data_IF_162314455615
#
_entry.id   IF_162314455615
#
_cell.length_a   1.000
_cell.length_b   1.000
_cell.length_c   1.000
_cell.angle_alpha   90.00
_cell.angle_beta   90.00
_cell.angle_gamma   90.00
#
_symmetry.space_group_name_H-M   'P 1'
#
loop_
_entity.id
_entity.type
_entity.pdbx_description
1 polymer ?
#
# COMPACT_ATOMS: atom_id res chain seq x y z
N UNK A 1 -1.60 6.81 -23.31
CA UNK A 1 -2.37 5.26 -24.16
C UNK A 1 -2.94 4.67 -22.86
N UNK A 2 -4.39 4.65 -22.10
CA UNK A 2 -4.56 3.56 -21.51
C UNK A 2 -3.71 2.63 -21.38
N UNK A 3 -2.45 2.15 -20.41
CA UNK A 3 -2.52 0.85 -19.77
C UNK A 3 -3.86 0.00 -19.03
N UNK A 4 -4.89 -1.02 -20.03
CA UNK A 4 -5.94 -1.45 -19.86
C UNK A 4 -5.16 -2.71 -18.59
N UNK A 5 -6.37 -2.49 -17.56
CA UNK A 5 -6.50 -3.31 -16.52
C UNK A 5 -7.52 -4.40 -17.27
N UNK A 6 -6.77 -5.43 -18.02
CA UNK A 6 -7.37 -6.59 -17.64
C UNK A 6 -7.20 -6.86 -16.21
N UNK A 7 -8.64 -7.15 -16.34
CA UNK A 7 -8.85 -7.83 -14.72
C UNK A 7 -8.55 -8.92 -14.53
N UNK A 8 -7.49 -9.33 -13.89
CA UNK A 8 -7.51 -10.87 -13.78
C UNK A 8 -8.70 -11.00 -12.35
N UNK A 9 -9.38 -12.04 -13.49
CA UNK A 9 -10.97 -12.68 -12.35
C UNK A 9 -10.39 -13.18 -11.61
N UNK A 10 -10.45 -12.08 -9.73
CA UNK A 10 -10.22 -12.39 -8.64
C UNK A 10 -11.37 -13.20 -8.15
N UNK A 11 -11.73 -14.51 -7.87
CA UNK A 11 -12.27 -15.40 -7.42
C UNK A 11 -12.38 -15.02 -5.57
N UNK A 12 -13.65 -14.75 -4.61
CA UNK A 12 -13.29 -15.04 -3.64
C UNK A 12 -13.87 -15.89 -2.97
N UNK A 13 -12.95 -16.18 -2.31
CA UNK A 13 -13.83 -17.87 -0.92
C UNK A 13 -15.31 -17.15 -0.40
N UNK A 14 -15.40 -16.24 0.23
CA UNK A 14 -16.47 -16.01 0.41
C UNK A 14 -16.79 -14.98 -0.87
N UNK A 15 -18.40 -14.81 -1.16
CA UNK A 15 -18.83 -13.92 -2.27
C UNK A 15 -19.13 -12.56 -0.78
N UNK A 16 -19.52 -12.81 0.12
CA UNK A 16 -19.92 -11.82 0.95
C UNK A 16 -18.57 -10.77 1.20
N UNK A 17 -17.84 -11.15 0.78
CA UNK A 17 -16.40 -10.44 0.91
C UNK A 17 -16.24 -9.38 0.44
N UNK A 18 -16.82 -9.21 -1.00
CA UNK A 18 -16.98 -8.37 -2.26
C UNK A 18 -16.49 -6.92 -1.78
N UNK A 19 -17.42 -6.58 -0.97
CA UNK A 19 -17.71 -5.33 -0.10
C UNK A 19 -16.16 -4.65 -0.09
N UNK A 20 -15.59 -5.58 0.90
CA UNK A 20 -14.15 -5.15 1.41
C UNK A 20 -13.35 -5.71 0.58
N UNK A 21 -13.31 -5.96 -0.36
CA UNK A 21 -12.08 -6.40 -1.25
C UNK A 21 -12.40 -4.59 -1.75
N UNK A 22 -13.11 -4.38 -2.28
CA UNK A 22 -13.89 -2.81 -2.76
C UNK A 22 -12.72 -1.48 -1.61
N UNK A 23 -13.12 -1.87 -0.72
CA UNK A 23 -12.77 -0.90 -0.09
C UNK A 23 -11.20 -1.28 0.06
N UNK A 24 -10.83 -2.26 0.09
CA UNK A 24 -8.98 -2.37 0.40
C UNK A 24 -7.86 -2.31 -1.09
N UNK A 25 -9.16 -1.88 -2.15
CA UNK A 25 -8.44 -1.83 -3.25
C UNK A 25 -8.42 -0.05 -3.44
N UNK A 26 -9.23 0.49 -3.18
CA UNK A 26 -9.66 1.62 -3.23
C UNK A 26 -8.71 2.53 -2.08
N UNK A 27 -8.86 1.96 -1.00
CA UNK A 27 -7.66 2.74 0.02
C UNK A 27 -6.04 1.77 -0.18
N UNK A 28 -5.55 1.16 -1.22
CA UNK A 28 -4.18 0.33 -1.38
C UNK A 28 -4.06 1.63 -2.34
N UNK A 29 -5.08 1.81 -3.86
CA UNK A 29 -4.89 2.70 -4.43
C UNK A 29 -4.39 4.27 -4.28
N UNK A 30 -5.31 4.75 -3.26
CA UNK A 30 -5.13 6.12 -2.30
C UNK A 30 -3.49 6.21 -1.46
N UNK A 31 -3.36 5.43 -1.08
CA UNK A 31 -1.76 5.32 -0.53
C UNK A 31 -0.68 5.00 -1.35
N UNK A 32 -1.32 4.23 -2.49
CA UNK A 32 0.18 4.36 -3.51
C UNK A 32 0.43 5.48 -4.40
N UNK A 33 -1.01 5.93 -4.46
CA UNK A 33 -0.90 7.30 -5.66
C UNK A 33 -0.58 8.46 -4.39
N UNK A 34 -0.51 8.56 -3.45
CA UNK A 34 0.16 9.36 -2.45
C UNK A 34 1.09 9.26 -2.18
N UNK A 35 1.91 7.93 -1.88
CA UNK A 35 3.15 7.51 -1.38
C UNK A 35 4.43 7.87 -3.29
N UNK A 36 3.66 7.58 -4.26
CA UNK A 36 4.36 8.25 -5.35
C UNK A 36 4.15 9.66 -5.44
N UNK A 37 3.50 10.40 -5.35
CA UNK A 37 3.59 11.87 -5.36
C UNK A 37 4.25 12.45 -4.75
N UNK A 38 4.31 11.84 -2.86
CA UNK A 38 5.71 12.25 -2.30
C UNK A 38 6.76 11.96 -3.09
N UNK A 39 7.19 11.00 -3.49
CA UNK A 39 8.77 10.78 -3.93
C UNK A 39 9.15 11.33 -5.40
N UNK A 40 7.91 11.58 -6.13
CA UNK A 40 7.73 12.86 -7.28
C UNK A 40 8.55 14.20 -6.56
N UNK A 41 7.72 14.82 -5.49
CA UNK A 41 8.04 15.66 -5.05
C UNK A 41 9.53 16.18 -4.10
N UNK A 42 9.92 14.63 -4.19
CA UNK A 42 11.32 14.72 -2.96
C UNK A 42 12.38 15.06 -4.19
N UNK A 43 12.65 15.30 -5.87
CA UNK A 43 13.51 14.93 -6.16
C UNK A 43 13.48 16.51 -6.54
N UNK A 44 12.90 17.63 -6.31
CA UNK A 44 13.18 18.83 -6.24
C UNK A 44 14.85 19.27 -5.87
N UNK A 45 14.87 19.68 -6.09
CA UNK A 45 16.88 20.63 -6.03
C UNK A 45 16.68 21.44 -4.69
N UNK A 46 15.62 21.87 -4.26
CA UNK A 46 15.51 22.58 -2.70
C UNK A 46 15.69 21.38 -1.50
N UNK A 47 15.45 20.25 -1.85
CA UNK A 47 14.93 19.43 -0.93
C UNK A 47 16.78 18.20 -0.57
N UNK A 48 17.94 18.43 -1.53
CA UNK A 48 18.90 17.99 -1.60
C UNK A 48 19.84 18.87 -0.34
N UNK A 49 19.26 19.79 0.24
CA UNK A 49 19.72 20.92 1.12
C UNK A 49 19.55 20.58 2.94
N UNK A 50 18.39 19.27 2.97
CA UNK A 50 17.91 19.05 3.83
C UNK A 50 18.35 17.51 4.61
N UNK A 51 19.26 17.02 4.59
CA UNK A 51 19.95 15.98 4.45
C UNK A 51 19.77 14.82 5.56
N UNK A 52 19.34 15.72 6.26
CA UNK A 52 18.79 15.05 8.40
C UNK A 52 17.90 14.49 8.24
N UNK A 53 16.85 14.93 8.19
CA UNK A 53 15.90 14.60 8.13
C UNK A 53 14.95 13.70 6.65
N UNK A 54 15.84 13.64 5.95
CA UNK A 54 15.45 12.23 4.60
C UNK A 54 16.13 11.51 4.58
N UNK A 55 16.41 10.89 5.82
CA UNK A 55 17.10 9.72 6.13
C UNK A 55 16.16 8.85 6.80
N UNK A 56 15.40 9.21 7.82
CA UNK A 56 14.23 8.81 8.65
C UNK A 56 13.13 8.76 7.56
N UNK A 57 12.88 9.88 6.73
CA UNK A 57 11.11 9.60 5.84
C UNK A 57 11.82 9.07 4.38
N UNK A 58 12.74 8.54 4.23
CA UNK A 58 13.57 7.12 3.46
C UNK A 58 13.14 5.80 4.20
N UNK A 59 13.35 5.65 4.98
CA UNK A 59 13.60 4.61 5.37
C UNK A 59 11.84 4.39 5.62
N UNK A 60 11.17 5.19 6.48
CA UNK A 60 9.46 5.31 6.49
C UNK A 60 8.80 4.82 5.07
N UNK A 61 9.40 5.89 3.89
CA UNK A 61 8.96 5.50 2.34
C UNK A 61 9.07 4.07 2.17
N UNK A 62 10.09 3.57 2.29
CA UNK A 62 10.71 2.35 2.02
C UNK A 62 9.68 1.20 2.84
N UNK A 63 9.68 1.34 3.53
CA UNK A 63 8.74 0.25 4.90
C UNK A 63 7.46 0.39 4.09
N UNK A 64 6.40 1.33 3.34
CA UNK A 64 5.51 1.98 3.31
C UNK A 64 5.32 1.33 1.79
N UNK A 65 6.45 1.77 0.81
CA UNK A 65 6.28 1.22 -0.23
C UNK A 65 6.44 -0.52 -0.56
N UNK A 66 7.35 -1.29 0.31
CA UNK A 66 7.24 -2.56 0.43
C UNK A 66 5.69 -3.25 0.80
N UNK A 67 5.07 -2.41 2.34
CA UNK A 67 4.09 -3.27 2.80
C UNK A 67 3.06 -2.91 1.85
N UNK A 68 2.88 -1.97 0.69
CA UNK A 68 2.10 -1.51 -0.05
C UNK A 68 2.14 -2.57 -1.53
N UNK A 69 2.99 -3.00 -1.51
CA UNK A 69 3.33 -4.11 -3.10
C UNK A 69 3.00 -5.32 -2.58
N UNK A 70 3.00 -6.07 -1.46
CA UNK A 70 2.77 -6.76 -0.47
C UNK A 70 1.55 -7.30 -0.98
N UNK A 71 0.61 -6.21 -0.17
CA UNK A 71 -0.53 -5.98 -0.34
C UNK A 71 -0.92 -6.27 -1.79
N UNK A 72 -0.60 -5.57 -2.55
CA UNK A 72 -0.97 -5.69 -4.27
C UNK A 72 -0.42 -7.09 -4.85
N UNK A 73 0.01 -7.69 -4.31
CA UNK A 73 0.56 -8.98 -4.63
C UNK A 73 -0.60 -9.55 -4.38
N UNK A 74 -0.98 -9.70 -3.27
CA UNK A 74 -2.01 -10.42 -2.64
C UNK A 74 -3.30 -10.19 -2.96
N UNK A 75 -3.68 -9.21 -3.28
CA UNK A 75 -4.74 -9.04 -3.74
C UNK A 75 -5.33 -8.92 -5.57
N UNK A 76 -3.62 -9.58 -6.24
CA UNK A 76 -4.05 -10.00 -7.60
C UNK A 76 -3.60 -11.31 -7.48
N UNK A 77 -4.20 -12.06 -6.14
CA UNK A 77 -3.65 -13.60 -6.31
C UNK A 77 -5.30 -14.47 -6.68
N UNK A 78 -5.29 -15.61 -7.52
CA UNK A 78 -6.04 -16.15 -8.62
C UNK A 78 -7.59 -16.57 -7.62
N UNK A 79 -7.45 -16.86 -6.43
CA UNK A 79 -8.17 -16.79 -5.17
C UNK A 79 -7.99 -16.36 -3.81
N UNK A 80 -8.69 -15.58 -3.00
CA UNK A 80 -8.69 -14.97 -1.98
C UNK A 80 -9.48 -15.70 -0.57
N UNK A 81 -8.73 -15.57 0.34
CA UNK A 81 -9.31 -15.91 0.94
C UNK A 81 -9.90 -14.62 2.59
N UNK A 82 -10.76 -14.94 3.24
CA UNK A 82 -11.59 -13.81 4.45
C UNK A 82 -10.40 -13.09 4.84
N UNK A 83 -9.15 -14.08 5.48
CA UNK A 83 -8.40 -13.71 6.31
C UNK A 83 -7.23 -13.29 5.85
N UNK A 84 -6.63 -13.40 3.81
CA UNK A 84 -6.38 -12.49 3.60
C UNK A 84 -6.37 -11.24 3.39
N UNK A 85 -7.58 -11.36 3.15
CA UNK A 85 -8.24 -10.11 2.65
C UNK A 85 -8.49 -8.49 3.90
N UNK A 86 -9.01 -9.47 5.36
CA UNK A 86 -8.23 -8.60 6.69
C UNK A 86 -6.97 -8.37 6.89
N UNK A 87 -5.90 -9.33 6.44
CA UNK A 87 -4.64 -9.17 6.59
C UNK A 87 -4.18 -8.18 5.80
N UNK A 88 -4.75 -7.84 4.30
CA UNK A 88 -4.45 -6.70 3.39
C UNK A 88 -4.87 -5.79 4.17
N UNK A 89 -6.33 -5.50 4.61
CA UNK A 89 -6.83 -4.37 5.51
C UNK A 89 -6.18 -4.19 6.80
N UNK A 90 -5.81 -5.04 7.64
CA UNK A 90 -4.71 -4.73 8.76
C UNK A 90 -3.35 -4.32 7.85
N UNK A 91 -3.32 -4.58 7.07
CA UNK A 91 -1.63 -4.23 7.01
C UNK A 91 -1.68 -2.78 6.30
N UNK A 92 -2.43 -2.15 5.90
CA UNK A 92 -2.52 -1.13 4.89
C UNK A 92 -2.86 -0.12 6.14
N UNK A 93 -3.85 -0.29 7.20
CA UNK A 93 -4.39 0.49 8.70
C UNK A 93 -3.16 1.01 8.63
N UNK A 94 -1.92 0.19 8.89
CA UNK A 94 -0.85 0.81 9.37
C UNK A 94 0.86 1.84 9.06
N UNK A 95 0.12 2.16 7.93
CA UNK A 95 0.53 2.91 6.65
C UNK A 95 -0.28 4.58 6.68
N UNK A 96 0.10 5.39 7.78
CA UNK A 96 -0.29 6.63 7.42
C UNK A 96 0.07 7.47 6.96
N UNK A 97 -0.23 8.53 6.07
CA UNK A 97 0.38 9.64 5.26
C UNK A 97 -0.20 10.65 5.93
N UNK A 98 0.49 12.10 6.44
CA UNK A 98 -0.05 12.92 6.95
C UNK A 98 1.02 13.90 6.68
N UNK A 99 0.08 14.84 5.73
CA UNK A 99 0.81 16.02 5.04
C UNK A 99 2.13 15.07 3.92
N UNK A 100 3.52 15.69 4.60
CA UNK A 100 4.41 15.12 3.64
C UNK A 100 5.37 13.85 5.01
N UNK A 101 4.97 13.45 5.77
CA UNK A 101 5.01 11.96 6.68
C UNK A 101 4.71 11.49 6.19
N UNK A 102 5.41 10.11 6.53
CA UNK A 102 4.99 8.56 6.26
C UNK A 102 5.05 8.17 7.73
N UNK A 103 4.29 7.67 8.52
CA UNK A 103 4.33 6.58 9.68
C UNK A 103 3.44 5.35 9.28
N UNK A 104 4.57 4.43 9.77
CA UNK A 104 4.55 2.77 9.84
C UNK A 104 4.50 2.40 10.97
N UNK A 105 3.63 1.64 11.59
CA UNK A 105 3.13 1.02 12.38
C UNK A 105 3.89 -0.20 12.31
N UNK A 106 5.37 -0.04 13.38
CA UNK A 106 5.93 -1.81 13.27
C UNK A 106 5.06 -2.82 13.71
N UNK A 107 5.02 -3.72 12.83
CA UNK A 107 4.67 -5.03 13.90
C UNK A 107 4.36 -6.24 12.61
N UNK A 108 4.66 -7.37 13.54
CA UNK A 108 4.96 -8.60 12.73
C UNK A 108 3.59 -9.18 12.29
N UNK A 109 2.62 -8.82 11.48
CA UNK A 109 2.05 -9.36 10.65
C UNK A 109 2.03 -10.68 10.00
N UNK A 110 2.27 -11.44 9.97
CA UNK A 110 2.30 -12.93 9.50
C UNK A 110 1.49 -13.24 8.72
N UNK A 111 1.45 -13.57 7.33
CA UNK A 111 0.37 -14.11 5.94
C UNK A 111 -0.07 -15.41 6.55
N UNK A 112 -1.44 -15.06 6.47
CA UNK A 112 -2.07 -16.10 6.37
C UNK A 112 -2.03 -17.21 5.50
N UNK A 113 -1.47 -18.66 6.12
CA UNK A 113 -1.54 -20.02 5.89
C UNK A 113 -2.84 -20.27 5.09
#
# INVERSE_FOLDING_TARGET
TLMGIHGHHVELQDPLDAELLIEIRSNLQKKEKRLKDLMKSGNCIVKKLQKNRDHQLSHEMFLAQVELRLVSRVLNMARLTTDQLLWCHKKISKINIVGRKIYVETSFLLFPC
#
